data_IF_694601625684
#
_entry.id   IF_694601625684
#
_cell.length_a   1.000
_cell.length_b   1.000
_cell.length_c   1.000
_cell.angle_alpha   90.00
_cell.angle_beta   90.00
_cell.angle_gamma   90.00
#
_symmetry.space_group_name_H-M   'P 1'
#
loop_
_entity.id
_entity.type
_entity.pdbx_description
1 polymer ?
#
# COMPACT_ATOMS: atom_id res chain seq x y z
N UNK A 1 4.78 7.95 -7.34
CA UNK A 1 5.79 7.26 -6.87
C UNK A 1 5.81 5.88 -6.83
N UNK A 2 7.37 5.42 -6.64
CA UNK A 2 7.91 3.83 -7.09
C UNK A 2 8.57 3.86 -5.74
N UNK A 3 8.47 2.43 -5.71
CA UNK A 3 9.48 2.38 -4.42
C UNK A 3 9.95 1.10 -4.47
N UNK A 4 11.10 0.63 -4.26
CA UNK A 4 11.55 -0.90 -4.66
C UNK A 4 12.67 -1.54 -3.37
N UNK A 5 12.17 -2.60 -3.14
CA UNK A 5 12.43 -3.36 -2.03
C UNK A 5 12.03 -2.63 -0.55
N UNK A 6 12.73 -2.72 0.41
CA UNK A 6 12.08 -2.80 1.51
C UNK A 6 13.12 -1.15 1.86
N UNK A 7 13.63 -0.81 1.18
CA UNK A 7 13.78 0.54 0.90
C UNK A 7 13.21 2.00 -0.13
N UNK A 8 13.13 2.83 0.13
CA UNK A 8 12.97 3.46 -1.29
C UNK A 8 13.97 4.69 -1.77
N UNK A 9 14.48 4.14 -2.74
CA UNK A 9 15.82 5.07 -3.29
C UNK A 9 15.51 5.76 -4.56
N UNK A 10 15.72 6.64 -4.43
CA UNK A 10 15.62 7.85 -5.42
C UNK A 10 16.80 7.46 -6.38
N UNK A 11 16.06 7.54 -8.03
CA UNK A 11 17.42 6.99 -8.68
C UNK A 11 18.73 7.82 -8.97
N UNK A 12 18.46 9.05 -8.53
CA UNK A 12 19.61 9.79 -8.51
C UNK A 12 20.53 10.22 -7.51
N UNK A 13 20.14 10.41 -6.32
CA UNK A 13 20.43 10.70 -4.93
C UNK A 13 19.75 9.79 -3.95
N UNK A 14 19.58 8.16 -3.58
CA UNK A 14 19.19 7.60 -2.92
C UNK A 14 19.57 7.89 -1.32
N UNK A 15 19.47 9.06 -0.99
CA UNK A 15 19.93 9.51 0.42
C UNK A 15 18.38 9.40 1.30
N UNK A 16 17.62 9.07 1.22
CA UNK A 16 16.41 8.97 1.92
C UNK A 16 15.89 7.38 1.78
N UNK A 17 16.25 6.60 2.76
CA UNK A 17 15.85 5.20 2.75
C UNK A 17 14.20 5.01 4.20
N UNK A 18 13.17 4.33 3.16
CA UNK A 18 12.23 4.61 4.22
C UNK A 18 11.89 3.18 4.69
N UNK A 19 11.17 2.90 5.75
CA UNK A 19 11.12 1.46 6.38
C UNK A 19 9.75 1.56 6.67
N UNK A 20 8.60 0.56 6.99
CA UNK A 20 7.81 0.58 7.75
C UNK A 20 7.22 1.39 8.93
N UNK A 21 6.32 2.03 9.41
CA UNK A 21 6.17 2.76 10.02
C UNK A 21 6.60 3.90 10.55
N UNK A 22 7.12 4.56 9.03
CA UNK A 22 7.97 5.73 8.61
C UNK A 22 6.99 6.36 8.84
N UNK A 23 7.26 7.94 9.45
CA UNK A 23 6.13 8.90 8.95
C UNK A 23 6.85 10.02 8.31
N UNK A 24 6.00 10.97 6.94
CA UNK A 24 6.95 11.49 6.15
C UNK A 24 5.81 12.90 6.22
N UNK A 25 6.15 13.85 6.63
CA UNK A 25 5.12 15.22 6.41
C UNK A 25 5.48 15.77 5.44
N UNK A 26 4.27 16.28 4.74
CA UNK A 26 4.31 16.58 3.23
C UNK A 26 3.28 17.69 3.77
N UNK A 27 3.44 19.23 3.83
CA UNK A 27 2.61 20.05 3.84
C UNK A 27 1.93 19.75 5.25
N UNK A 28 1.19 19.99 5.38
CA UNK A 28 0.03 19.90 6.39
C UNK A 28 -0.26 18.25 6.57
N UNK A 29 -0.52 17.48 6.01
CA UNK A 29 -0.35 16.16 6.09
C UNK A 29 0.95 15.25 6.46
N UNK A 30 0.33 14.33 7.48
CA UNK A 30 1.59 13.24 7.71
C UNK A 30 1.01 11.96 7.63
N UNK A 31 2.09 11.19 6.63
CA UNK A 31 1.76 10.17 5.55
C UNK A 31 2.56 9.10 6.50
N UNK A 32 1.79 7.55 6.46
CA UNK A 32 2.78 6.58 7.71
C UNK A 32 2.98 5.77 6.28
N UNK A 33 4.25 5.30 6.35
CA UNK A 33 4.47 4.28 5.26
C UNK A 33 4.33 2.65 5.87
N UNK A 34 3.31 2.03 5.00
CA UNK A 34 3.12 0.94 5.05
C UNK A 34 3.73 -0.08 4.07
N UNK A 35 4.66 -1.04 4.55
CA UNK A 35 5.76 -1.92 3.74
C UNK A 35 4.70 -2.98 3.23
N UNK A 36 4.41 -3.01 2.19
CA UNK A 36 3.10 -3.57 1.14
C UNK A 36 3.60 -4.63 0.39
N UNK A 37 4.66 -5.51 0.61
CA UNK A 37 5.21 -6.20 -0.56
C UNK A 37 4.55 -7.27 -1.56
N UNK A 38 4.74 -7.51 -2.64
CA UNK A 38 3.94 -8.52 -2.96
C UNK A 38 4.01 -8.56 -5.11
N UNK A 39 3.69 -7.12 -5.19
CA UNK A 39 3.47 -7.05 -6.16
C UNK A 39 4.55 -6.51 -6.57
N UNK A 40 5.39 -6.17 -5.95
CA UNK A 40 7.00 -5.29 -6.31
C UNK A 40 7.70 -6.33 -4.30
N UNK A 41 9.03 -6.26 -4.64
CA UNK A 41 9.52 -6.56 -2.92
C UNK A 41 9.41 -5.53 -2.45
N UNK A 42 9.45 -3.86 -3.28
CA UNK A 42 9.48 -3.01 -2.19
C UNK A 42 7.92 -2.17 -2.17
N UNK A 43 7.31 -3.10 -2.67
CA UNK A 43 5.97 -2.28 -2.90
C UNK A 43 5.15 -1.65 -1.34
N UNK A 44 4.80 -0.08 -1.06
CA UNK A 44 4.18 0.26 0.09
C UNK A 44 3.29 1.14 0.05
N UNK A 45 2.40 1.49 0.79
CA UNK A 45 1.14 2.44 0.88
C UNK A 45 1.36 3.84 1.71
N UNK A 46 1.03 4.69 1.68
CA UNK A 46 0.94 5.70 2.63
C UNK A 46 -0.54 6.27 2.87
N UNK A 47 -0.12 5.77 4.27
CA UNK A 47 -1.23 6.21 5.14
C UNK A 47 -1.74 7.20 5.82
N UNK A 48 -2.77 8.29 5.23
CA UNK A 48 -2.96 9.58 6.02
C UNK A 48 -4.05 8.94 7.34
N UNK A 49 -3.81 8.68 8.56
CA UNK A 49 -4.66 8.21 9.61
C UNK A 49 -5.87 9.53 9.71
N UNK A 50 -5.55 10.61 9.91
CA UNK A 50 -6.34 11.68 10.63
C UNK A 50 -7.28 11.87 9.66
N UNK A 51 -6.77 12.25 8.42
CA UNK A 51 -7.29 12.59 7.04
C UNK A 51 -7.90 11.33 6.62
N UNK A 52 -8.31 9.89 7.01
CA UNK A 52 -8.43 8.87 6.66
C UNK A 52 -8.22 8.44 4.99
N UNK A 53 -7.60 8.85 4.92
CA UNK A 53 -6.66 8.49 3.00
C UNK A 53 -5.51 7.69 2.86
N UNK A 54 -5.63 6.51 2.11
CA UNK A 54 -4.81 5.68 1.81
C UNK A 54 -4.16 5.93 0.56
N UNK A 55 -3.15 6.03 -0.28
CA UNK A 55 -2.54 5.61 -1.20
C UNK A 55 -1.84 4.30 -1.27
N UNK A 56 -2.71 2.98 -1.91
CA UNK A 56 -2.44 1.87 -1.82
C UNK A 56 -1.69 1.59 -3.43
N UNK A 57 -0.89 2.64 -4.23
CA UNK A 57 -0.14 2.10 -5.21
C UNK A 57 -0.90 1.10 -6.48
N UNK A 58 0.15 0.27 -6.44
CA UNK A 58 -0.14 -1.10 -6.97
C UNK A 58 -0.48 -2.61 -6.03
N UNK A 59 -0.99 -2.23 -5.08
CA UNK A 59 -1.23 -3.24 -4.19
C UNK A 59 -2.47 -3.86 -3.65
N UNK A 60 -3.60 -2.61 -3.73
CA UNK A 60 -4.91 -3.03 -3.71
C UNK A 60 -5.24 -1.95 -4.46
N UNK A 61 -6.89 -2.63 -5.36
CA UNK A 61 -7.29 -1.94 -6.18
C UNK A 61 -8.62 -2.22 -5.56
N UNK A 62 -9.65 -1.68 -6.47
CA UNK A 62 -11.32 -1.71 -6.23
C UNK A 62 -11.61 -3.37 -6.77
N UNK A 63 -11.78 -4.42 -5.49
CA UNK A 63 -12.28 -5.50 -6.10
C UNK A 63 -11.12 -6.32 -6.43
N UNK A 64 -10.06 -5.89 -6.27
CA UNK A 64 -9.27 -6.81 -6.78
C UNK A 64 -7.55 -6.54 -5.86
N UNK A 65 -6.49 -7.16 -6.19
CA UNK A 65 -4.70 -6.79 -5.73
C UNK A 65 -4.16 -7.49 -6.85
N UNK A 66 -3.00 -6.35 -6.57
CA UNK A 66 -1.98 -6.09 -7.65
C UNK A 66 -1.90 -6.93 -8.31
N UNK A 67 -0.97 -7.31 -9.97
CA UNK A 67 -0.65 -8.27 -10.07
C UNK A 67 0.72 -9.35 -9.45
N UNK A 68 1.19 -10.63 -9.15
CA UNK A 68 2.28 -11.09 -8.32
C UNK A 68 3.29 -11.97 -9.13
N UNK A 69 2.52 -12.08 -10.68
CA UNK A 69 2.97 -13.21 -11.48
C UNK A 69 4.14 -12.53 -12.27
N UNK A 70 4.53 -11.13 -11.90
CA UNK A 70 5.47 -10.74 -12.80
C UNK A 70 7.08 -10.76 -11.91
N UNK A 71 8.67 -10.51 -12.94
CA UNK A 71 9.34 -10.99 -11.81
C UNK A 71 9.50 -9.54 -10.47
N UNK A 72 10.17 -10.67 -9.46
CA UNK A 72 9.59 -9.82 -8.28
C UNK A 72 8.38 -9.64 -7.77
N UNK A 73 7.13 -10.36 -8.11
CA UNK A 73 6.32 -10.61 -7.71
C UNK A 73 5.97 -11.71 -6.70
N UNK A 74 5.01 -11.68 -5.84
CA UNK A 74 4.67 -13.04 -4.68
C UNK A 74 3.31 -12.86 -4.47
N UNK A 75 2.67 -13.35 -4.96
CA UNK A 75 1.44 -13.76 -3.87
C UNK A 75 1.19 -14.34 -2.81
N UNK A 76 1.60 -14.88 -2.08
CA UNK A 76 1.46 -15.22 -1.15
C UNK A 76 2.00 -13.93 0.17
N UNK A 77 2.79 -13.08 -0.46
CA UNK A 77 3.51 -12.00 0.34
C UNK A 77 2.41 -10.74 0.28
N UNK A 78 2.05 -10.60 -1.39
CA UNK A 78 0.89 -9.60 -1.28
C UNK A 78 -0.62 -9.67 -0.56
N UNK A 79 -1.33 -11.04 -0.47
CA UNK A 79 -2.00 -11.59 0.30
C UNK A 79 -1.88 -11.18 1.95
N UNK A 80 -0.28 -11.67 2.35
CA UNK A 80 -0.33 -10.92 3.48
C UNK A 80 -0.15 -9.43 3.71
N UNK A 81 0.24 -9.09 3.30
CA UNK A 81 0.15 -7.76 2.93
C UNK A 81 -1.32 -7.02 2.95
N UNK A 82 -2.40 -7.26 2.20
CA UNK A 82 -3.42 -6.42 2.36
C UNK A 82 -4.39 -6.90 3.54
N UNK A 83 -3.76 -8.41 4.23
CA UNK A 83 -4.56 -9.03 4.59
C UNK A 83 -4.35 -8.67 6.56
N UNK A 84 -2.90 -8.49 6.42
CA UNK A 84 -2.37 -8.28 7.47
C UNK A 84 -1.34 -7.31 7.84
N UNK A 85 -0.54 -6.52 6.94
CA UNK A 85 -0.10 -5.19 7.22
C UNK A 85 -0.92 -4.29 6.97
N UNK A 86 -2.38 -4.22 6.46
CA UNK A 86 -3.11 -3.07 6.32
C UNK A 86 -4.26 -3.37 7.35
N UNK A 87 -3.72 -3.91 8.59
CA UNK A 87 -5.46 -4.52 9.03
C UNK A 87 -5.62 -3.44 10.09
N UNK A 88 -4.78 -2.71 10.37
CA UNK A 88 -5.00 -1.57 11.24
C UNK A 88 -5.53 -0.02 10.33
N UNK A 89 -5.93 -0.03 8.94
CA UNK A 89 -6.53 0.38 8.20
C UNK A 89 -8.09 0.23 8.74
N UNK A 90 -8.35 1.94 9.06
CA UNK A 90 -10.24 1.64 9.38
C UNK A 90 -11.18 1.47 7.88
N UNK A 91 -12.22 1.12 8.20
CA UNK A 91 -13.15 0.73 7.10
C UNK A 91 -13.67 2.17 6.50
N UNK A 92 -13.24 3.18 7.13
CA UNK A 92 -13.74 4.30 6.39
C UNK A 92 -12.97 5.06 6.03
N UNK A 93 -11.55 4.06 5.67
CA UNK A 93 -10.26 5.51 4.90
C UNK A 93 -10.92 4.70 3.31
N UNK A 94 -10.49 5.97 2.62
CA UNK A 94 -10.54 6.13 1.52
C UNK A 94 -9.06 5.37 0.81
N UNK A 95 -9.15 4.74 -0.26
CA UNK A 95 -7.75 3.93 -0.85
C UNK A 95 -7.78 4.41 -2.03
N UNK A 96 -6.79 5.24 -2.25
CA UNK A 96 -6.37 5.50 -3.86
C UNK A 96 -5.60 4.90 -4.38
N UNK A 97 -5.98 3.76 -5.55
CA UNK A 97 -4.90 3.17 -5.73
C UNK A 97 -4.25 3.85 -7.17
N UNK A 98 -3.05 3.22 -7.60
CA UNK A 98 -2.28 3.82 -8.74
C UNK A 98 -3.17 3.92 -10.06
N UNK A 99 -3.96 3.11 -10.26
CA UNK A 99 -4.96 3.14 -11.50
C UNK A 99 -6.46 2.80 -10.95
N UNK A 100 -7.17 2.84 -11.66
CA UNK A 100 -8.99 2.27 -11.19
C UNK A 100 -9.55 3.36 -10.61
N UNK A 101 -10.45 2.96 -10.35
CA UNK A 101 -11.23 3.98 -9.16
C UNK A 101 -10.76 4.09 -7.65
N UNK A 102 -11.40 4.65 -7.07
CA UNK A 102 -10.91 4.95 -5.68
C UNK A 102 -12.27 4.01 -5.13
N UNK A 103 -11.78 3.41 -3.56
CA UNK A 103 -12.36 2.66 -2.98
C UNK A 103 -12.64 3.31 -1.20
N UNK A 104 -12.71 2.12 -0.23
CA UNK A 104 -12.81 2.02 1.05
C UNK A 104 -11.92 1.16 1.59
N UNK A 105 -11.91 0.80 2.64
CA UNK A 105 -11.11 -0.06 3.00
C UNK A 105 -12.22 -1.23 3.45
N UNK A 106 -13.39 -0.61 3.94
CA UNK A 106 -14.48 -1.18 4.58
C UNK A 106 -15.35 -2.34 3.33
N UNK A 107 -15.42 -1.74 1.87
CA UNK A 107 -15.33 -2.35 0.71
C UNK A 107 -14.68 -3.08 0.47
N UNK A 108 -13.85 -3.26 0.39
CA UNK A 108 -12.72 -4.20 0.45
C UNK A 108 -12.62 -5.45 0.92
N UNK A 109 -12.89 -5.03 2.02
CA UNK A 109 -12.92 -5.98 3.55
C UNK A 109 -14.16 -7.08 2.82
N UNK A 110 -15.06 -6.77 2.91
CA UNK A 110 -16.69 -7.19 2.86
C UNK A 110 -16.10 -8.13 0.83
N UNK A 111 -16.22 -7.10 0.22
CA UNK A 111 -16.37 -7.53 -0.78
C UNK A 111 -14.85 -8.12 -1.85
N UNK A 112 -14.20 -7.98 -1.56
CA UNK A 112 -12.44 -8.56 -2.02
C UNK A 112 -12.43 -9.60 -2.31
N UNK A 113 -12.64 -10.63 -2.68
CA UNK A 113 -12.11 -11.90 -2.17
C UNK A 113 -10.27 -11.78 -1.64
N UNK A 114 -9.49 -11.41 -2.58
CA UNK A 114 -7.93 -11.58 -1.46
C UNK A 114 -7.97 -11.21 -0.03
N UNK A 115 -8.88 -9.97 0.18
CA UNK A 115 -9.15 -10.08 1.60
C UNK A 115 -9.38 -10.69 2.48
N UNK A 116 -10.87 -11.38 1.90
CA UNK A 116 -11.30 -12.54 3.07
C UNK A 116 -10.42 -13.85 2.94
N UNK A 117 -10.00 -14.52 3.84
CA UNK A 117 -9.81 -15.46 4.58
C UNK A 117 -10.40 -16.57 3.96
#
# INVERSE_FOLDING_TARGET
>A
LYIADDEIKAQSAPDIILHNGDEITFGKYKLTVLYTPGHTKGGVCFWEKEQKLCFSGDTLFRGTVGRADLYGGDIEELLKSVRERMAKITDDTQMYPGHGPATTMGYERKLNRYLRK
#
